data_IF_804590298674
#
_entry.id   IF_804590298674
#
_cell.length_a   1.000
_cell.length_b   1.000
_cell.length_c   1.000
_cell.angle_alpha   90.00
_cell.angle_beta   90.00
_cell.angle_gamma   90.00
#
_symmetry.space_group_name_H-M   'P 1'
#
loop_
_entity.id
_entity.type
_entity.pdbx_description
1 polymer ?
#
# COMPACT_ATOMS: atom_id res chain seq x y z
N UNK A 1 -28.49 -7.99 -6.50
CA UNK A 1 -27.00 -8.81 -6.77
C UNK A 1 -26.17 -7.61 -6.77
N UNK A 2 -24.71 -7.90 -6.67
CA UNK A 2 -24.01 -7.47 -7.02
C UNK A 2 -23.43 -7.17 -8.32
N UNK A 3 -23.91 -8.74 -8.87
CA UNK A 3 -23.48 -8.52 -10.69
C UNK A 3 -24.52 -8.01 -11.02
N UNK A 4 -25.30 -7.56 -10.74
CA UNK A 4 -26.45 -7.28 -11.69
C UNK A 4 -26.60 -5.45 -11.63
N UNK A 5 -25.81 -4.81 -10.64
CA UNK A 5 -25.44 -3.43 -10.35
C UNK A 5 -24.09 -3.42 -11.28
N UNK A 6 -23.11 -4.71 -11.42
CA UNK A 6 -21.55 -4.22 -12.29
C UNK A 6 -22.10 -4.22 -14.10
N UNK A 7 -23.10 -4.87 -13.96
CA UNK A 7 -23.43 -5.22 -15.36
C UNK A 7 -24.51 -3.53 -15.84
N UNK A 8 -24.31 -2.70 -15.01
CA UNK A 8 -25.40 -1.22 -15.35
C UNK A 8 -23.67 -0.81 -15.91
N UNK A 9 -22.95 -1.16 -16.17
CA UNK A 9 -21.50 -0.15 -16.80
C UNK A 9 -21.55 1.33 -15.89
N UNK A 10 -21.89 1.77 -15.39
CA UNK A 10 -22.19 2.79 -14.47
C UNK A 10 -20.29 2.83 -13.88
N UNK A 11 -19.68 3.41 -14.13
CA UNK A 11 -18.40 4.12 -13.92
C UNK A 11 -17.83 3.92 -12.48
N UNK A 12 -18.76 4.62 -11.24
CA UNK A 12 -18.65 4.67 -10.33
C UNK A 12 -18.90 3.70 -9.08
N UNK A 13 -20.34 3.30 -9.20
CA UNK A 13 -21.52 1.76 -9.08
C UNK A 13 -20.32 0.73 -9.62
N UNK A 14 -19.75 0.40 -10.59
CA UNK A 14 -18.93 -0.37 -11.16
C UNK A 14 -17.61 -0.63 -9.75
N UNK A 15 -17.22 0.60 -9.80
CA UNK A 15 -15.61 0.62 -8.59
C UNK A 15 -16.11 -0.13 -7.41
N UNK A 16 -17.03 0.40 -6.72
CA UNK A 16 -17.19 -0.08 -5.27
C UNK A 16 -17.88 -1.42 -5.58
N UNK A 17 -18.55 -2.07 -6.46
CA UNK A 17 -19.33 -2.80 -6.48
C UNK A 17 -18.35 -4.33 -6.65
N UNK A 18 -17.08 -3.80 -7.52
CA UNK A 18 -15.68 -4.90 -7.73
C UNK A 18 -14.90 -4.96 -6.49
N UNK A 19 -14.78 -3.54 -5.60
CA UNK A 19 -14.53 -3.65 -4.15
C UNK A 19 -15.58 -4.58 -3.14
N UNK A 20 -16.57 -3.96 -3.36
CA UNK A 20 -17.55 -4.74 -2.23
C UNK A 20 -17.72 -6.57 -2.61
N UNK A 21 -17.53 -6.75 -3.72
CA UNK A 21 -17.12 -8.60 -3.88
C UNK A 21 -16.18 -9.14 -3.65
N UNK A 22 -14.84 -8.35 -3.42
CA UNK A 22 -13.73 -8.45 -3.04
C UNK A 22 -14.04 -9.09 -1.37
N UNK A 23 -14.45 -8.06 -0.70
CA UNK A 23 -14.73 -7.98 0.45
C UNK A 23 -15.38 -8.92 1.03
N UNK A 24 -16.69 -9.70 0.27
CA UNK A 24 -17.86 -10.29 0.58
C UNK A 24 -17.05 -11.80 0.41
N UNK A 25 -16.04 -11.65 -0.71
CA UNK A 25 -15.09 -13.15 -1.04
C UNK A 25 -13.88 -13.15 -0.67
N UNK A 26 -13.61 -12.31 0.54
CA UNK A 26 -12.06 -12.11 0.69
C UNK A 26 -11.59 -13.90 1.18
N UNK A 27 -10.60 -14.01 0.28
CA UNK A 27 -9.67 -15.21 0.89
C UNK A 27 -10.37 -16.69 0.60
N UNK A 28 -11.71 -16.53 -0.23
CA UNK A 28 -12.70 -17.48 -0.66
C UNK A 28 -11.83 -17.83 -1.92
N UNK A 29 -11.34 -17.92 -2.70
CA UNK A 29 -10.39 -18.14 -3.30
C UNK A 29 -10.97 -18.82 -5.13
N UNK A 30 -12.33 -17.97 -5.14
CA UNK A 30 -13.53 -18.90 -6.28
C UNK A 30 -12.87 -18.88 -7.66
N UNK A 31 -12.58 -19.25 -8.27
CA UNK A 31 -11.51 -19.27 -9.20
C UNK A 31 -12.45 -19.15 -10.61
N UNK A 32 -13.96 -19.28 -10.64
CA UNK A 32 -15.37 -19.11 -11.05
C UNK A 32 -15.59 -17.52 -10.96
N UNK A 33 -15.37 -16.94 -9.97
CA UNK A 33 -15.63 -15.76 -9.87
C UNK A 33 -15.05 -15.08 -10.53
N UNK A 34 -13.62 -15.39 -10.67
CA UNK A 34 -12.18 -14.59 -10.85
C UNK A 34 -12.14 -14.58 -12.41
N UNK A 35 -12.38 -15.59 -12.93
CA UNK A 35 -12.52 -16.13 -14.81
C UNK A 35 -13.72 -14.95 -15.03
N UNK A 36 -14.75 -14.57 -14.60
CA UNK A 36 -15.87 -13.94 -14.82
C UNK A 36 -15.48 -12.44 -14.76
N UNK A 37 -14.70 -12.12 -13.68
CA UNK A 37 -14.07 -10.92 -13.51
C UNK A 37 -12.96 -10.51 -14.14
N UNK A 38 -12.29 -11.33 -14.66
CA UNK A 38 -11.06 -10.68 -15.33
C UNK A 38 -11.48 -10.98 -16.80
N UNK A 39 -12.92 -11.87 -17.46
CA UNK A 39 -13.58 -11.63 -18.43
C UNK A 39 -14.33 -10.73 -18.68
N UNK A 40 -14.77 -9.73 -17.78
CA UNK A 40 -15.50 -8.48 -17.60
C UNK A 40 -14.40 -7.74 -17.45
N UNK A 41 -13.31 -7.51 -17.18
CA UNK A 41 -12.41 -6.62 -16.72
C UNK A 41 -12.28 -6.12 -18.11
N UNK A 42 -12.29 -7.18 -18.97
CA UNK A 42 -11.73 -6.97 -20.46
C UNK A 42 -12.47 -6.15 -21.68
N UNK A 43 -14.10 -6.22 -21.13
CA UNK A 43 -14.99 -6.27 -21.86
C UNK A 43 -15.46 -4.71 -21.83
N UNK A 44 -15.33 -4.10 -20.19
CA UNK A 44 -15.31 -2.84 -20.13
C UNK A 44 -14.63 -1.83 -20.55
N UNK A 45 -15.03 -0.12 -20.77
CA UNK A 45 -13.94 0.39 -21.11
C UNK A 45 -13.49 1.62 -20.11
N UNK A 46 -14.12 1.29 -19.41
CA UNK A 46 -14.08 2.33 -17.84
C UNK A 46 -13.20 1.68 -16.91
N UNK A 47 -11.72 2.93 -16.66
CA UNK A 47 -10.63 2.24 -16.07
C UNK A 47 -11.20 2.32 -14.41
N UNK A 48 -12.21 2.97 -14.47
CA UNK A 48 -12.57 2.52 -12.61
C UNK A 48 -13.46 1.54 -12.12
N UNK A 49 -13.66 0.80 -12.94
CA UNK A 49 -14.05 -0.59 -12.79
C UNK A 49 -13.22 -1.56 -13.03
N UNK A 50 -12.39 -1.21 -13.90
CA UNK A 50 -11.27 -2.39 -13.93
C UNK A 50 -10.23 -1.87 -12.47
N UNK A 51 -10.27 -0.99 -12.44
CA UNK A 51 -8.85 -1.01 -11.16
C UNK A 51 -10.10 -1.37 -9.78
N UNK A 52 -11.14 -1.68 -9.69
CA UNK A 52 -12.09 -1.61 -8.70
C UNK A 52 -12.13 -3.29 -8.58
N UNK A 53 -12.31 -3.90 -9.88
CA UNK A 53 -11.96 -5.17 -10.02
C UNK A 53 -10.97 -6.20 -9.83
N UNK A 54 -9.76 -5.17 -10.33
CA UNK A 54 -8.33 -5.96 -9.84
C UNK A 54 -8.42 -5.89 -8.56
N UNK A 55 -8.67 -4.99 -7.67
CA UNK A 55 -8.64 -4.84 -5.96
C UNK A 55 -9.06 -5.98 -5.59
N UNK A 56 -10.36 -5.94 -6.37
CA UNK A 56 -11.42 -7.23 -5.71
C UNK A 56 -10.62 -8.43 -5.90
N UNK A 57 -10.24 -9.00 -7.41
CA UNK A 57 -9.58 -10.47 -7.00
C UNK A 57 -8.17 -10.19 -6.29
N UNK A 58 -7.62 -9.66 -5.81
CA UNK A 58 -6.84 -9.43 -5.15
C UNK A 58 -7.12 -9.88 -3.35
N UNK A 59 -8.20 -9.11 -3.12
CA UNK A 59 -8.99 -9.18 -1.72
C UNK A 59 -9.69 -11.04 -1.73
N UNK A 60 -9.72 -11.24 -3.05
CA UNK A 60 -10.33 -12.98 -3.07
C UNK A 60 -9.12 -14.15 -2.75
N UNK A 61 -8.02 -13.56 -3.44
CA UNK A 61 -6.90 -14.34 -3.03
C UNK A 61 -6.09 -14.16 -1.98
N UNK A 62 -6.63 -13.57 -0.59
CA UNK A 62 -5.81 -12.75 0.02
C UNK A 62 -5.48 -14.24 1.33
N UNK A 63 -4.31 -14.46 1.09
CA UNK A 63 -3.85 -15.75 1.88
C UNK A 63 -3.37 -16.96 1.25
N UNK A 64 -3.73 -17.39 -0.03
CA UNK A 64 -3.95 -18.46 -0.88
C UNK A 64 -2.03 -18.93 -1.29
N UNK A 65 -1.25 -17.56 -1.46
CA UNK A 65 0.28 -18.28 -1.67
C UNK A 65 0.31 -18.46 -3.11
N UNK A 66 0.87 -19.90 -3.40
CA UNK A 66 1.10 -20.39 -4.19
C UNK A 66 -0.10 -20.63 -5.30
N UNK A 67 -1.53 -20.50 -4.78
CA UNK A 67 -2.63 -21.23 -5.68
C UNK A 67 -3.27 -19.44 -6.07
N UNK A 68 -2.22 -18.34 -6.02
CA UNK A 68 -2.36 -17.16 -6.48
C UNK A 68 -1.48 -17.20 -8.19
N UNK A 69 -0.52 -18.24 -8.13
CA UNK A 69 0.67 -17.82 -9.28
C UNK A 69 0.05 -17.78 -10.26
N UNK A 70 -1.22 -18.57 -10.56
CA UNK A 70 -1.48 -18.32 -12.06
C UNK A 70 -2.54 -17.44 -12.72
N UNK A 71 -3.00 -17.15 -11.54
CA UNK A 71 -3.80 -15.76 -11.85
C UNK A 71 -2.56 -14.34 -11.74
N UNK A 72 -1.63 -14.38 -10.91
CA UNK A 72 -0.19 -13.24 -10.96
C UNK A 72 0.00 -13.30 -12.06
N UNK A 73 0.49 -14.08 -12.89
CA UNK A 73 1.32 -14.82 -14.12
C UNK A 73 0.20 -14.36 -15.64
N UNK A 74 -0.99 -14.23 -15.14
CA UNK A 74 -1.82 -13.86 -16.21
C UNK A 74 -2.47 -12.38 -15.61
N UNK A 75 -2.22 -12.07 -15.14
CA UNK A 75 -2.72 -10.39 -14.58
C UNK A 75 -1.12 -9.46 -15.48
N UNK A 76 -0.44 -10.09 -15.08
CA UNK A 76 1.39 -9.16 -15.03
C UNK A 76 1.31 -9.30 -16.47
N UNK A 77 0.77 -10.53 -17.21
CA UNK A 77 1.70 -10.19 -18.66
C UNK A 77 0.33 -9.77 -19.65
N UNK A 78 -0.34 -9.34 -19.20
CA UNK A 78 -1.75 -8.50 -19.28
C UNK A 78 -0.81 -6.41 -19.96
N UNK A 79 -1.47 -6.46 -21.16
CA UNK A 79 -1.31 -4.85 -21.53
C UNK A 79 -2.35 -3.98 -21.07
N UNK A 80 -2.91 -4.79 -20.47
CA UNK A 80 -3.64 -3.34 -19.54
C UNK A 80 -2.96 -3.14 -18.06
N UNK A 81 -2.05 -1.50 -17.98
CA UNK A 81 -1.79 -1.33 -16.51
C UNK A 81 -2.55 -1.67 -15.43
N UNK A 82 -3.85 -1.72 -15.47
CA UNK A 82 -4.45 -1.38 -13.96
C UNK A 82 -4.99 -3.06 -13.87
N UNK A 83 -4.78 -3.93 -14.61
CA UNK A 83 -4.92 -5.46 -14.41
C UNK A 83 -3.38 -6.03 -14.29
N UNK A 84 -2.51 -5.34 -14.57
CA UNK A 84 -0.74 -5.47 -13.85
C UNK A 84 -0.87 -5.42 -12.54
N UNK A 85 -1.81 -4.17 -12.37
CA UNK A 85 -1.74 -3.13 -11.04
C UNK A 85 -2.27 -4.44 -10.03
N UNK A 86 -4.12 -4.99 -10.68
CA UNK A 86 -3.98 -5.53 -9.38
C UNK A 86 -2.88 -6.95 -9.12
N UNK A 87 -2.55 -7.45 -10.43
CA UNK A 87 -1.56 -8.70 -10.21
C UNK A 87 -0.74 -8.33 -9.08
N UNK A 88 -0.38 -7.01 -8.74
CA UNK A 88 0.87 -7.05 -8.18
C UNK A 88 0.01 -6.99 -6.56
N UNK A 89 -0.94 -6.53 -6.47
CA UNK A 89 -1.76 -5.96 -5.14
C UNK A 89 -2.38 -7.46 -4.92
N UNK A 90 -2.57 -8.71 -5.70
CA UNK A 90 -3.09 -9.91 -5.52
C UNK A 90 -1.68 -10.37 -5.10
N UNK A 91 -0.16 -10.28 -5.65
CA UNK A 91 0.95 -10.86 -4.71
C UNK A 91 1.29 -10.36 -3.61
N UNK A 92 0.78 -9.09 -3.03
CA UNK A 92 0.96 -8.39 -1.69
C UNK A 92 -0.04 -9.02 -0.71
N UNK A 93 -1.36 -9.79 -1.42
CA UNK A 93 -2.46 -10.12 -0.28
C UNK A 93 -2.17 -11.43 -0.24
N UNK A 94 -1.72 -12.11 -1.34
CA UNK A 94 -1.65 -13.45 -1.12
C UNK A 94 -0.52 -14.31 -0.20
N UNK A 95 0.53 -12.95 -0.65
CA UNK A 95 1.54 -13.41 -0.24
C UNK A 95 2.52 -12.60 1.38
N UNK A 96 1.32 -12.30 2.05
CA UNK A 96 1.05 -11.28 2.82
C UNK A 96 1.76 -11.79 4.13
N UNK A 97 3.15 -11.11 4.56
CA UNK A 97 3.54 -11.32 5.95
C UNK A 97 4.32 -13.12 6.19
N UNK A 98 4.65 -13.62 4.59
CA UNK A 98 5.28 -14.98 4.20
C UNK A 98 6.69 -14.51 4.56
N UNK A 99 7.24 -13.17 3.85
CA UNK A 99 8.73 -12.94 3.43
C UNK A 99 9.31 -14.10 2.68
N UNK A 100 8.28 -14.41 1.44
CA UNK A 100 8.88 -15.33 0.39
C UNK A 100 9.64 -14.26 -0.40
N UNK A 101 10.76 -15.23 -0.81
CA UNK A 101 12.43 -14.54 -1.57
C UNK A 101 11.80 -14.63 -3.00
N UNK A 102 10.69 -15.67 -3.45
CA UNK A 102 10.06 -15.52 -4.90
C UNK A 102 9.16 -14.52 -5.21
N UNK A 103 8.30 -13.96 -4.06
CA UNK A 103 7.00 -12.72 -4.72
C UNK A 103 7.73 -11.36 -4.17
N UNK A 104 9.00 -11.26 -3.43
CA UNK A 104 10.30 -10.13 -3.25
C UNK A 104 10.84 -9.78 -4.73
N UNK A 105 11.01 -11.02 -5.35
CA UNK A 105 11.96 -11.01 -6.91
C UNK A 105 11.50 -10.54 -7.52
N UNK A 106 9.87 -11.07 -7.54
CA UNK A 106 8.76 -10.64 -8.71
C UNK A 106 8.94 -9.17 -8.57
N UNK A 107 8.12 -8.67 -7.33
CA UNK A 107 7.82 -7.22 -7.27
C UNK A 107 9.08 -6.36 -7.28
N UNK A 108 10.53 -6.36 -7.49
CA UNK A 108 12.19 -5.72 -7.44
C UNK A 108 11.72 -5.93 -8.53
N UNK A 109 11.92 -6.83 -9.67
CA UNK A 109 11.81 -6.82 -10.96
C UNK A 109 10.60 -6.17 -11.74
N UNK A 110 9.18 -6.09 -11.18
CA UNK A 110 8.42 -5.12 -11.77
C UNK A 110 8.36 -3.81 -11.62
N UNK A 111 9.11 -3.34 -10.14
CA UNK A 111 9.16 -1.90 -9.94
C UNK A 111 10.27 -1.48 -10.83
N UNK A 112 11.27 -1.99 -11.30
CA UNK A 112 12.08 -1.39 -12.34
C UNK A 112 11.99 -1.65 -13.69
N UNK A 113 11.48 -2.78 -14.17
CA UNK A 113 10.89 -2.85 -15.58
C UNK A 113 10.09 -2.81 -16.20
N UNK A 114 8.38 -2.39 -15.36
CA UNK A 114 7.23 -1.91 -16.04
C UNK A 114 7.54 -0.37 -16.31
N UNK A 115 6.55 -0.02 -17.70
CA UNK A 115 6.37 1.60 -18.16
C UNK A 115 5.73 2.18 -17.07
N UNK A 116 4.70 1.24 -16.29
CA UNK A 116 3.47 2.01 -15.56
C UNK A 116 4.17 3.01 -14.41
N UNK A 117 4.06 4.30 -14.02
CA UNK A 117 4.44 4.45 -12.83
C UNK A 117 3.54 3.79 -11.46
N UNK A 118 2.32 3.47 -11.70
CA UNK A 118 1.63 3.36 -10.72
C UNK A 118 1.46 2.00 -10.66
N UNK A 119 1.72 1.22 -11.49
CA UNK A 119 2.30 -0.35 -11.07
C UNK A 119 3.74 -0.37 -10.77
N UNK A 120 4.75 0.84 -10.87
CA UNK A 120 6.03 0.66 -10.48
C UNK A 120 5.34 1.04 -8.54
N UNK A 121 5.38 1.84 -8.67
CA UNK A 121 4.65 2.67 -7.29
C UNK A 121 3.91 1.71 -6.43
N UNK A 122 3.13 0.81 -6.84
CA UNK A 122 2.51 -0.33 -6.34
C UNK A 122 3.66 -1.64 -5.69
N UNK A 123 3.93 -1.72 -7.05
CA UNK A 123 5.01 -2.83 -6.32
C UNK A 123 5.89 -2.59 -5.27
N UNK A 124 6.71 -1.54 -4.83
CA UNK A 124 7.29 -1.12 -4.02
C UNK A 124 6.58 -0.91 -2.47
N UNK A 125 5.12 -0.30 -3.07
CA UNK A 125 4.49 -0.41 -1.68
C UNK A 125 4.12 -1.95 -1.22
N UNK A 126 3.90 -2.80 -2.01
CA UNK A 126 3.76 -3.93 -1.73
C UNK A 126 4.82 -4.99 -1.20
N UNK A 127 5.90 -4.53 -1.40
CA UNK A 127 7.25 -5.10 -0.17
C UNK A 127 6.55 -4.84 1.47
N UNK A 128 6.17 -3.54 1.71
CA UNK A 128 5.78 -3.80 3.17
C UNK A 128 4.72 -4.84 3.52
N UNK A 129 3.58 -5.04 3.07
CA UNK A 129 2.71 -6.34 2.90
C UNK A 129 3.39 -7.52 3.07
N UNK A 130 4.93 -8.09 2.61
CA UNK A 130 5.14 -9.16 3.05
C UNK A 130 5.81 -9.46 3.48
N UNK A 131 7.05 -8.25 4.14
CA UNK A 131 7.78 -8.15 4.86
C UNK A 131 7.62 -7.82 5.93
N UNK A 132 6.66 -6.94 6.78
CA UNK A 132 6.23 -6.60 7.93
C UNK A 132 6.28 -7.22 9.24
N UNK A 133 6.38 -8.61 8.72
CA UNK A 133 7.06 -9.53 9.69
C UNK A 133 8.95 -9.59 10.15
N UNK A 134 9.30 -9.15 9.31
CA UNK A 134 10.90 -8.52 8.94
C UNK A 134 11.43 -7.55 9.02
N UNK A 135 10.18 -6.23 9.44
CA UNK A 135 10.38 -4.92 9.47
C UNK A 135 12.19 -4.66 9.89
N UNK A 136 12.87 -4.97 10.25
CA UNK A 136 14.48 -4.25 10.82
C UNK A 136 15.23 -4.76 9.06
N UNK A 137 14.23 -5.74 7.91
CA UNK A 137 15.06 -5.59 7.14
C UNK A 137 14.42 -4.79 5.80
N UNK A 138 13.36 -4.54 6.42
CA UNK A 138 12.78 -3.38 5.40
C UNK A 138 13.76 -2.28 4.59
N UNK A 139 14.15 -1.61 6.08
CA UNK A 139 15.25 0.11 5.44
C UNK A 139 15.97 -0.06 4.44
N UNK A 140 16.97 -1.45 4.16
CA UNK A 140 18.00 -1.95 3.65
C UNK A 140 18.07 -2.00 2.46
N UNK A 141 16.47 -2.75 2.36
CA UNK A 141 16.11 -2.79 0.98
C UNK A 141 15.49 -1.89 0.47
N UNK A 142 15.17 -0.82 1.06
CA UNK A 142 14.11 0.20 0.23
C UNK A 142 15.48 1.38 0.38
N UNK A 143 16.43 1.52 0.47
CA UNK A 143 17.32 2.58 0.60
C UNK A 143 17.68 2.53 -1.10
N UNK A 144 17.82 2.12 -1.40
CA UNK A 144 18.53 2.51 -3.00
C UNK A 144 16.85 2.76 -3.58
N UNK A 145 16.15 2.18 -3.35
CA UNK A 145 14.40 2.80 -4.02
C UNK A 145 13.83 3.96 -3.55
N UNK A 146 14.48 4.70 -2.40
CA UNK A 146 14.25 6.08 -1.66
C UNK A 146 15.45 6.82 -2.39
N UNK A 147 16.22 6.97 -2.92
CA UNK A 147 16.98 7.53 -4.30
C UNK A 147 16.80 7.92 -5.23
N UNK A 148 16.00 6.63 -5.92
CA UNK A 148 15.52 6.74 -7.17
C UNK A 148 15.03 8.02 -7.97
N UNK A 149 15.15 8.35 -9.02
CA UNK A 149 14.95 9.33 -9.56
C UNK A 149 13.38 9.40 -9.70
N UNK A 150 13.12 8.37 -10.05
CA UNK A 150 11.42 8.14 -10.23
C UNK A 150 10.68 8.69 -9.14
N UNK A 151 10.00 9.27 -9.08
CA UNK A 151 9.48 10.19 -7.99
C UNK A 151 7.90 9.25 -7.24
N UNK A 152 7.39 8.06 -8.30
CA UNK A 152 6.55 7.34 -7.71
C UNK A 152 7.13 5.86 -7.28
N UNK A 153 8.21 6.12 -7.30
CA UNK A 153 9.10 4.46 -6.67
C UNK A 153 9.65 5.13 -5.00
N UNK A 154 9.80 6.05 -5.28
CA UNK A 154 10.11 6.77 -4.22
C UNK A 154 8.77 7.30 -3.02
N UNK A 155 7.79 7.56 -3.67
CA UNK A 155 6.71 7.57 -2.57
C UNK A 155 6.07 6.25 -2.59
N UNK A 156 6.54 5.26 -3.52
CA UNK A 156 6.59 3.48 -2.68
C UNK A 156 7.25 3.36 -1.77
N UNK A 157 8.48 3.27 -1.94
CA UNK A 157 9.31 2.89 -0.56
C UNK A 157 9.24 3.70 0.33
N UNK A 158 8.56 5.04 0.44
CA UNK A 158 7.81 5.85 1.78
C UNK A 158 6.78 4.98 2.26
N UNK A 159 5.63 4.59 1.67
CA UNK A 159 4.89 3.45 2.02
C UNK A 159 5.09 2.34 2.45
N UNK A 160 6.12 1.27 1.46
CA UNK A 160 6.84 0.69 2.65
C UNK A 160 7.22 0.68 3.70
N UNK A 161 7.87 1.43 3.90
CA UNK A 161 8.60 1.59 5.17
C UNK A 161 7.53 1.78 6.21
N UNK A 162 6.44 2.95 6.06
CA UNK A 162 5.23 2.56 7.15
C UNK A 162 4.27 1.96 7.08
N UNK A 163 4.08 1.19 5.81
CA UNK A 163 3.52 -0.40 6.25
C UNK A 163 3.93 -1.34 6.88
N UNK A 164 5.82 -1.38 7.15
CA UNK A 164 6.26 -2.57 7.62
C UNK A 164 6.40 -2.23 8.62
N UNK A 165 6.86 -1.22 9.13
CA UNK A 165 7.53 -0.49 10.82
C UNK A 165 5.97 0.61 11.23
N UNK A 166 4.82 -0.08 10.81
CA UNK A 166 4.18 0.75 11.47
C UNK A 166 4.43 0.33 12.98
N UNK A 167 3.77 1.25 14.22
CA UNK A 167 3.97 1.01 15.70
C UNK A 167 5.14 0.73 16.28
N UNK A 168 5.78 0.04 14.80
CA UNK A 168 7.61 -0.25 15.85
C UNK A 168 8.55 1.32 16.78
N UNK A 169 8.13 2.13 15.93
CA UNK A 169 9.23 2.93 16.39
C UNK A 169 10.63 2.98 15.49
N UNK A 170 11.06 2.56 14.48
CA UNK A 170 12.72 1.97 14.26
C UNK A 170 13.23 3.30 13.64
N UNK A 171 14.28 3.32 14.52
CA UNK A 171 15.29 4.34 14.16
C UNK A 171 15.53 4.42 12.87
N UNK A 172 15.85 3.50 12.35
CA UNK A 172 16.37 3.07 10.86
C UNK A 172 15.33 3.76 9.72
N UNK A 173 14.29 3.48 10.08
CA UNK A 173 12.73 4.15 8.95
C UNK A 173 12.81 5.44 9.21
N UNK A 174 12.98 5.99 10.32
CA UNK A 174 12.86 7.54 10.54
C UNK A 174 14.04 7.96 9.80
N UNK A 175 15.71 7.44 9.68
CA UNK A 175 16.30 8.09 8.91
C UNK A 175 16.51 8.35 7.60
N UNK A 176 15.54 7.37 7.40
CA UNK A 176 15.62 6.99 5.59
C UNK A 176 14.37 8.29 5.74
N UNK A 177 13.20 8.45 6.60
CA UNK A 177 11.96 8.97 5.93
C UNK A 177 12.51 10.52 5.97
N UNK A 178 13.15 11.00 7.19
CA UNK A 178 13.74 12.68 7.29
C UNK A 178 14.11 13.15 5.92
N UNK A 179 15.14 12.50 5.33
CA UNK A 179 15.28 13.27 4.03
C UNK A 179 14.03 13.73 2.72
N UNK A 180 13.26 12.32 3.26
CA UNK A 180 12.24 12.50 1.87
C UNK A 180 11.40 13.28 2.02
N UNK A 181 10.76 14.00 3.44
CA UNK A 181 10.00 15.11 3.80
C UNK A 181 10.76 16.60 2.93
N UNK A 182 12.09 16.55 2.65
CA UNK A 182 12.58 18.22 1.53
C UNK A 182 12.29 17.14 0.70
N UNK A 183 11.94 15.86 0.03
CA UNK A 183 11.85 15.84 -1.98
C UNK A 183 11.32 17.15 -2.60
N UNK A 184 11.24 17.33 -3.36
CA UNK A 184 11.44 18.40 -4.49
C UNK A 184 9.87 18.49 -4.77
N UNK A 185 8.87 16.98 -4.81
CA UNK A 185 8.15 16.54 -5.17
C UNK A 185 6.93 16.26 -4.25
N UNK A 186 5.78 16.79 -4.30
CA UNK A 186 4.81 16.97 -2.98
C UNK A 186 4.13 16.01 -2.85
N UNK A 187 3.45 15.22 -3.93
CA UNK A 187 3.26 13.71 -3.08
C UNK A 187 4.15 12.77 -2.42
N UNK A 188 5.60 12.81 -2.73
CA UNK A 188 6.67 12.46 -2.25
C UNK A 188 6.76 13.08 -0.74
N UNK A 189 6.55 14.16 -0.17
CA UNK A 189 6.54 14.94 0.88
C UNK A 189 5.10 14.13 1.47
N UNK A 190 4.39 14.22 1.14
CA UNK A 190 3.02 13.79 1.14
C UNK A 190 2.85 11.93 2.08
N UNK A 191 3.69 10.92 1.01
CA UNK A 191 3.72 10.17 1.70
C UNK A 191 4.99 9.60 2.82
N UNK A 192 5.47 10.14 2.88
CA UNK A 192 6.75 10.67 3.66
C UNK A 192 5.57 11.26 5.17
N UNK A 193 5.54 11.76 4.96
CA UNK A 193 4.58 12.52 6.60
C UNK A 193 3.75 11.27 6.67
N UNK A 194 3.06 10.64 5.96
CA UNK A 194 1.65 9.60 6.36
C UNK A 194 2.69 8.45 6.86
N UNK A 195 3.62 8.49 6.18
CA UNK A 195 4.70 7.08 6.85
C UNK A 195 5.06 7.16 8.24
N UNK A 196 5.60 8.50 8.32
CA UNK A 196 6.15 8.60 9.85
C UNK A 196 5.13 8.78 10.36
N UNK A 197 4.11 8.98 10.45
CA UNK A 197 3.28 9.13 11.48
C UNK A 197 2.88 7.74 11.77
N UNK A 198 2.50 6.77 10.69
CA UNK A 198 2.46 5.21 10.86
C UNK A 198 3.88 4.72 11.74
N UNK A 199 5.01 4.68 11.68
CA UNK A 199 5.76 4.44 12.83
C UNK A 199 5.78 5.03 14.16
N UNK A 200 5.32 6.37 14.20
CA UNK A 200 5.57 6.63 15.45
C UNK A 200 3.67 6.82 16.26
N UNK A 201 3.09 6.02 15.70
CA UNK A 201 1.85 5.64 16.30
C UNK A 201 1.97 5.43 17.68
N UNK A 202 1.44 6.11 18.57
CA UNK A 202 1.75 5.59 20.32
C UNK A 202 3.41 5.96 20.80
N UNK A 203 4.13 6.59 19.93
CA UNK A 203 5.54 6.66 20.23
C UNK A 203 5.88 8.21 21.09
N UNK A 204 6.30 8.07 22.44
CA UNK A 204 5.94 9.17 23.59
C UNK A 204 7.47 10.24 23.15
N UNK A 205 7.94 11.15 23.74
CA UNK A 205 9.01 11.75 23.48
C UNK A 205 10.13 10.89 24.78
N UNK A 206 9.91 10.68 25.47
CA UNK A 206 10.24 9.55 26.20
C UNK A 206 11.17 8.14 25.72
N UNK A 207 10.61 7.48 24.48
CA UNK A 207 10.80 6.85 24.21
C UNK A 207 11.77 7.11 22.73
N UNK A 208 11.23 7.85 22.25
CA UNK A 208 12.05 8.70 21.38
C UNK A 208 12.07 10.05 20.96
N UNK A 209 13.04 10.51 21.04
CA UNK A 209 13.14 11.90 21.24
C UNK A 209 12.55 12.90 19.63
N UNK A 210 12.79 12.16 18.64
CA UNK A 210 12.45 12.66 17.42
C UNK A 210 10.90 12.89 17.20
N UNK A 211 10.13 12.20 18.42
CA UNK A 211 8.65 12.87 18.01
C UNK A 211 8.72 13.94 18.68
N UNK A 212 9.00 14.94 19.27
CA UNK A 212 8.55 16.16 19.72
C UNK A 212 9.05 16.91 18.27
N UNK A 213 10.01 16.53 17.93
CA UNK A 213 10.48 17.41 16.65
C UNK A 213 9.92 17.25 15.27
N UNK A 214 9.10 15.89 15.05
CA UNK A 214 8.88 15.74 14.26
C UNK A 214 7.33 16.47 14.22
N UNK A 215 6.50 16.67 15.25
CA UNK A 215 5.39 16.84 15.84
C UNK A 215 5.30 18.43 15.35
N UNK A 216 6.61 18.91 15.68
CA UNK A 216 6.39 20.74 15.65
C UNK A 216 6.95 21.11 13.93
N UNK A 217 7.72 20.23 13.43
CA UNK A 217 7.82 20.36 12.39
C UNK A 217 6.41 19.90 11.13
N UNK A 218 5.56 18.87 11.55
CA UNK A 218 4.11 18.94 11.47
C UNK A 218 3.03 20.33 11.06
N UNK A 219 3.08 20.88 12.83
CA UNK A 219 2.59 21.87 13.07
C UNK A 219 2.79 22.86 12.04
N UNK A 220 4.49 23.36 12.05
CA UNK A 220 4.86 24.49 11.19
C UNK A 220 4.27 24.06 9.15
N UNK A 221 4.49 23.41 9.27
CA UNK A 221 3.90 22.66 7.89
C UNK A 221 2.37 23.38 7.33
N UNK A 222 1.83 22.58 8.29
CA UNK A 222 -0.05 23.39 8.30
C UNK A 222 0.11 25.00 8.35
N UNK A 223 0.45 25.47 8.73
CA UNK A 223 0.56 26.68 9.26
C UNK A 223 1.04 27.73 8.18
N UNK A 224 2.24 27.21 7.51
CA UNK A 224 2.80 28.01 6.44
C UNK A 224 1.90 27.90 5.27
N UNK A 225 1.93 28.97 4.40
CA UNK A 225 0.86 29.65 3.74
C UNK A 225 1.74 29.22 2.28
N UNK A 226 3.45 28.93 1.65
CA UNK A 226 3.83 28.82 0.96
C UNK A 226 3.99 27.34 0.58
N UNK A 227 3.68 26.34 1.35
CA UNK A 227 3.64 25.07 1.15
C UNK A 227 2.22 24.16 0.50
N UNK A 228 2.64 23.27 -0.55
CA UNK A 228 1.69 23.01 -1.23
C UNK A 228 0.13 22.59 -0.72
N UNK A 229 -0.70 22.36 -1.65
CA UNK A 229 -1.85 22.07 -0.65
C UNK A 229 -1.99 20.11 -0.37
N UNK A 230 -0.97 19.14 -0.86
CA UNK A 230 -0.99 17.54 -1.18
C UNK A 230 0.20 17.53 0.34
N UNK A 231 1.37 17.94 0.35
CA UNK A 231 1.71 18.14 1.68
C UNK A 231 1.13 18.70 3.19
N UNK A 232 0.53 19.90 2.42
CA UNK A 232 -0.52 20.12 3.76
C UNK A 232 -1.94 18.87 4.30
N UNK A 233 -2.06 18.50 3.13
CA UNK A 233 -2.98 17.15 3.16
C UNK A 233 -2.30 16.15 3.58
N UNK A 234 -1.35 15.78 3.36
CA UNK A 234 -0.46 14.60 4.24
C UNK A 234 -0.05 14.98 5.77
N UNK A 235 0.12 16.08 5.95
CA UNK A 235 0.40 16.77 7.46
C UNK A 235 -0.74 16.48 8.48
N UNK A 236 -1.87 17.15 7.86
CA UNK A 236 -3.06 16.74 8.49
C UNK A 236 -3.61 15.70 8.77
N UNK A 237 -3.23 14.30 7.62
CA UNK A 237 -3.69 13.25 8.10
C UNK A 237 -3.15 12.61 8.98
N UNK A 238 -1.54 12.88 8.79
CA UNK A 238 -0.25 12.44 9.40
C UNK A 238 -0.48 12.57 11.13
N UNK A 239 -1.17 14.10 11.45
CA UNK A 239 -1.14 14.22 12.86
C UNK A 239 -2.73 13.60 13.53
N UNK A 240 -3.64 13.15 12.73
CA UNK A 240 -4.86 12.73 12.73
C UNK A 240 -4.46 10.79 13.13
N UNK A 241 -3.43 10.65 12.55
CA UNK A 241 -2.87 9.22 12.63
C UNK A 241 -2.36 9.13 13.91
N UNK A 242 -1.28 9.99 14.52
CA UNK A 242 -0.33 10.01 15.51
C UNK A 242 -1.50 9.99 16.92
N UNK A 243 -2.98 10.89 16.86
CA UNK A 243 -3.53 10.98 17.54
C UNK A 243 -4.67 9.99 17.72
N UNK A 244 -5.02 9.34 16.83
CA UNK A 244 -5.94 8.68 16.74
C UNK A 244 -6.42 7.72 17.82
N UNK A 245 -7.81 8.15 18.28
CA UNK A 245 -8.00 7.10 19.30
C UNK A 245 -8.21 7.66 20.52
N UNK A 246 -7.37 9.24 20.49
CA UNK A 246 -7.04 9.56 22.02
C UNK A 246 -5.65 9.42 22.19
N UNK A 247 -4.52 8.70 20.99
CA UNK A 247 -3.81 7.92 21.68
C UNK A 247 -3.91 6.51 22.02
N UNK A 248 -4.99 5.95 22.10
CA UNK A 248 -4.99 4.80 22.43
C UNK A 248 -5.33 3.86 21.57
N UNK A 249 -5.23 4.22 20.31
CA UNK A 249 -5.41 3.01 18.61
C UNK A 249 -3.90 2.43 18.33
N UNK A 250 -3.96 1.99 18.23
CA UNK A 250 -2.37 1.74 17.31
C UNK A 250 -2.19 0.74 15.68
N UNK A 251 -1.49 0.73 14.76
CA UNK A 251 -2.12 0.02 13.63
C UNK A 251 -1.11 -1.38 13.65
N UNK A 252 -1.32 -2.45 14.44
CA UNK A 252 -0.67 -3.45 14.05
C UNK A 252 -1.48 -4.91 12.79
N UNK A 253 -0.71 -4.95 11.46
CA UNK A 253 -1.10 -5.56 10.91
C UNK A 253 -0.84 -7.31 11.11
N UNK A 254 -0.09 -7.39 12.83
CA UNK A 254 -0.29 -8.87 13.60
C UNK A 254 -1.00 -8.88 14.79
N UNK A 255 -1.20 -9.99 15.26
CA UNK A 255 -2.17 -10.00 16.41
C UNK A 255 -0.92 -10.82 17.63
N UNK A 256 -1.15 -10.48 18.83
CA UNK A 256 -0.11 -10.91 19.70
C UNK A 256 0.34 -12.61 19.65
N UNK A 257 0.03 -13.56 19.03
CA UNK A 257 -0.02 -14.64 18.83
C UNK A 257 0.69 -14.92 17.66
N UNK A 258 0.95 -13.63 17.09
CA UNK A 258 1.92 -13.99 15.42
C UNK A 258 0.72 -14.33 14.09
N UNK A 259 -0.31 -14.21 14.24
CA UNK A 259 -1.41 -14.46 13.11
C UNK A 259 -1.72 -13.11 12.81
N UNK A 260 -1.97 -13.29 11.32
CA UNK A 260 -2.70 -11.90 10.30
C UNK A 260 -3.33 -11.07 10.90
N UNK A 261 -3.81 -9.86 10.97
CA UNK A 261 -5.03 -9.29 11.34
C UNK A 261 -5.64 -8.84 10.31
N UNK A 262 -6.31 -10.04 10.08
CA UNK A 262 -7.24 -9.64 8.63
C UNK A 262 -8.30 -8.22 8.32
N UNK A 263 -8.68 -7.42 9.18
CA UNK A 263 -9.26 -6.23 9.26
C UNK A 263 -7.94 -5.23 9.21
N UNK A 264 -7.04 -5.36 10.11
CA UNK A 264 -5.77 -4.82 9.86
C UNK A 264 -4.96 -4.89 8.50
N UNK A 265 -5.41 -5.52 7.98
CA UNK A 265 -4.43 -5.53 6.32
C UNK A 265 -5.53 -5.06 5.28
N UNK A 266 -6.47 -5.08 5.05
CA UNK A 266 -7.52 -4.75 4.58
C UNK A 266 -7.81 -3.41 4.66
#
# INVERSE_FOLDING_TARGET
DLKSVLYTDSAVNGEAVGLAMGLVMLGTGNMKLLEEMVQYAHETQHEKIVRGLALGMALIMYGRQEAADELINGLLGDPDPYLRYGGIMTVALAYCGTGSNKAVRKLLHVAVSDVNDDVRRVAVMSLGFILFRKHQSVPRMVELLSESYNPHVRYGAAMALGISCAGTGLDEAIDLLEPMLKDPTDFVRQGALISLAMVLVQQNETMNPKVGSIRKMMNKIITDRHEDAMAKFGCAIALGIIDAGGRNCTISLQTQTGNLNMPGIV
#
